data_IF_095399067625
#
_entry.id   IF_095399067625
#
_cell.length_a   1.000
_cell.length_b   1.000
_cell.length_c   1.000
_cell.angle_alpha   90.00
_cell.angle_beta   90.00
_cell.angle_gamma   90.00
#
_symmetry.space_group_name_H-M   'P 1'
#
loop_
_entity.id
_entity.type
_entity.pdbx_description
1 polymer ?
#
# COMPACT_ATOMS: atom_id res chain seq x y z
N UNK A 1 11.65 13.46 -15.23
CA UNK A 1 10.59 13.02 -14.19
C UNK A 1 10.24 11.25 -14.06
N UNK A 2 10.78 10.40 -13.54
CA UNK A 2 10.60 9.22 -13.41
C UNK A 2 9.11 8.81 -12.85
N UNK A 3 8.20 7.82 -13.88
CA UNK A 3 7.21 7.56 -13.05
C UNK A 3 7.24 6.99 -11.78
N UNK A 4 8.26 6.25 -11.91
CA UNK A 4 8.51 5.50 -9.74
C UNK A 4 8.83 6.60 -8.98
N UNK A 5 9.71 7.87 -9.42
CA UNK A 5 9.84 9.28 -9.04
C UNK A 5 8.81 9.81 -8.06
N UNK A 6 7.53 10.01 -9.02
CA UNK A 6 6.35 10.52 -8.72
C UNK A 6 5.93 9.42 -7.55
N UNK A 7 5.61 8.45 -8.10
CA UNK A 7 5.20 7.42 -7.01
C UNK A 7 5.93 7.32 -5.44
N UNK A 8 6.72 7.07 -5.63
CA UNK A 8 7.85 7.15 -4.53
C UNK A 8 7.33 8.38 -3.48
N UNK A 9 7.09 9.79 -4.19
CA UNK A 9 6.62 10.73 -3.44
C UNK A 9 5.35 11.17 -3.63
N UNK A 10 4.54 10.52 -3.75
CA UNK A 10 2.96 9.90 -3.14
C UNK A 10 2.82 9.15 -2.27
N UNK A 11 3.61 8.11 -2.40
CA UNK A 11 3.75 7.14 -1.69
C UNK A 11 4.69 7.42 0.34
N UNK A 12 5.23 8.44 0.25
CA UNK A 12 6.01 9.08 1.40
C UNK A 12 5.34 9.90 1.76
N UNK A 13 4.25 10.47 0.95
CA UNK A 13 3.03 11.66 1.41
C UNK A 13 2.36 11.32 1.83
N UNK A 14 1.32 9.73 1.79
CA UNK A 14 0.24 9.13 2.18
C UNK A 14 0.65 8.21 3.20
N UNK A 15 2.01 7.87 3.58
CA UNK A 15 2.40 7.14 4.47
C UNK A 15 2.53 8.65 5.63
N UNK A 16 2.88 9.40 5.66
CA UNK A 16 3.02 10.23 6.93
C UNK A 16 1.64 10.76 6.99
N UNK A 17 0.21 10.32 6.43
CA UNK A 17 -1.13 9.87 7.25
C UNK A 17 -1.55 8.93 7.59
N UNK A 18 -0.86 8.24 7.13
CA UNK A 18 -1.03 6.57 7.63
C UNK A 18 -0.41 6.24 9.44
N UNK A 19 0.91 6.97 9.09
CA UNK A 19 1.59 7.16 10.14
C UNK A 19 1.22 7.29 11.38
N UNK A 20 0.19 8.36 11.46
CA UNK A 20 -0.71 9.08 12.34
C UNK A 20 -1.53 8.03 12.94
N UNK A 21 -2.51 7.27 12.19
CA UNK A 21 -3.32 6.35 12.85
C UNK A 21 -2.93 4.99 12.90
N UNK A 22 -1.83 4.41 12.34
CA UNK A 22 -1.56 2.98 12.25
C UNK A 22 -0.32 2.51 12.47
N UNK A 23 0.48 1.81 13.20
CA UNK A 23 1.36 1.13 13.36
C UNK A 23 1.78 0.42 12.00
N UNK A 24 0.25 -0.59 12.21
CA UNK A 24 0.29 -1.39 10.72
C UNK A 24 -0.63 -1.07 9.51
N UNK A 25 -0.22 -1.09 8.51
CA UNK A 25 -1.42 -0.96 7.21
C UNK A 25 -1.16 -1.67 6.41
N UNK A 26 -2.03 -1.79 5.77
CA UNK A 26 -1.97 -2.59 4.60
C UNK A 26 -2.29 -1.95 3.20
N UNK A 27 -1.05 -2.63 2.05
CA UNK A 27 -1.37 -2.16 0.89
C UNK A 27 -2.33 -1.38 0.55
N UNK A 28 -3.47 -1.69 0.71
CA UNK A 28 -4.30 -1.12 0.05
C UNK A 28 -4.85 0.24 0.65
N UNK A 29 -5.00 -0.11 2.22
CA UNK A 29 -4.98 1.61 2.87
C UNK A 29 -3.81 2.47 2.05
N UNK A 30 -2.78 2.04 2.01
CA UNK A 30 -1.81 3.26 1.44
C UNK A 30 -2.31 3.55 0.24
N UNK A 31 -2.89 2.64 -0.75
CA UNK A 31 -3.40 3.46 -2.32
C UNK A 31 -4.73 4.01 -2.07
N UNK A 32 -5.65 3.61 -1.09
CA UNK A 32 -6.53 4.54 -1.57
C UNK A 32 -6.59 5.82 -0.34
N UNK A 33 -5.44 5.87 0.26
CA UNK A 33 -4.81 7.55 0.90
C UNK A 33 -3.98 8.10 -0.63
N UNK A 34 -3.38 7.16 -1.76
CA UNK A 34 -3.17 7.72 -2.46
C UNK A 34 -4.06 8.33 -3.13
N UNK A 35 -4.63 7.77 -3.91
CA UNK A 35 -5.80 8.03 -5.15
C UNK A 35 -6.99 8.74 -4.30
N UNK A 36 -7.01 8.66 -3.44
CA UNK A 36 -8.45 9.02 -2.44
C UNK A 36 -9.71 8.45 -2.74
N UNK A 37 -9.62 7.37 -2.97
CA UNK A 37 -10.72 6.33 -3.88
C UNK A 37 -10.73 5.48 -3.12
N UNK A 38 -12.16 4.70 -2.75
CA UNK A 38 -11.81 3.47 -1.55
C UNK A 38 -11.88 2.33 -3.22
N UNK A 39 -10.58 1.11 -2.83
CA UNK A 39 -10.16 0.40 -3.75
C UNK A 39 -11.38 -0.76 -4.28
N UNK A 40 -11.51 -0.92 -5.21
CA UNK A 40 -12.63 -2.40 -5.99
C UNK A 40 -11.94 -2.68 -6.56
N UNK A 41 -11.98 -4.33 -6.59
CA UNK A 41 -11.13 -4.95 -7.14
C UNK A 41 -11.73 -5.32 -8.45
N UNK A 42 -11.39 -5.05 -9.48
CA UNK A 42 -11.77 -5.42 -10.69
C UNK A 42 -11.44 -6.75 -11.06
N UNK A 43 -12.03 -7.72 -12.16
CA UNK A 43 -12.00 -8.98 -12.55
C UNK A 43 -9.70 -8.83 -12.98
N UNK A 44 -9.42 -7.47 -12.89
CA UNK A 44 -7.75 -8.09 -13.29
C UNK A 44 -7.13 -7.05 -12.46
N UNK A 45 -7.98 -6.40 -11.37
CA UNK A 45 -6.90 -5.40 -10.47
C UNK A 45 -6.62 -5.99 -9.05
N UNK A 46 -5.74 -7.10 -9.38
CA UNK A 46 -4.55 -7.19 -8.40
C UNK A 46 -3.94 -6.10 -8.23
N UNK A 47 -3.70 -6.12 -6.44
CA UNK A 47 -2.83 -5.06 -6.11
C UNK A 47 -1.57 -5.31 -6.41
N UNK A 48 -1.06 -6.30 -6.60
CA UNK A 48 0.32 -6.84 -7.03
C UNK A 48 1.56 -5.97 -7.52
N UNK A 49 1.05 -4.84 -8.63
CA UNK A 49 1.93 -4.02 -8.85
C UNK A 49 2.51 -2.89 -7.77
N UNK A 50 1.31 -2.52 -6.77
CA UNK A 50 1.89 -1.81 -5.61
C UNK A 50 2.61 -1.83 -4.97
N UNK A 51 2.29 -3.48 -4.24
CA UNK A 51 2.66 -4.16 -3.70
C UNK A 51 3.97 -4.42 -3.80
N UNK A 52 4.11 -4.48 -4.93
CA UNK A 52 5.77 -5.12 -5.43
C UNK A 52 6.68 -3.65 -5.53
N UNK A 53 6.19 -2.71 -6.07
CA UNK A 53 6.67 -1.13 -5.95
C UNK A 53 7.06 -1.62 -4.50
N UNK A 54 6.11 -1.02 -3.26
CA UNK A 54 6.50 -0.98 -1.71
C UNK A 54 7.47 -2.34 -1.61
N UNK A 55 7.55 -3.04 -2.03
CA UNK A 55 8.73 -4.32 -1.69
C UNK A 55 10.01 -4.19 -1.97
N UNK A 56 10.65 -2.84 -3.05
CA UNK A 56 11.68 -2.65 -3.88
C UNK A 56 12.00 -1.70 -3.00
N UNK A 57 11.14 -0.55 -2.53
CA UNK A 57 11.36 0.78 -1.76
C UNK A 57 11.14 0.86 -0.43
N UNK A 58 10.90 -0.34 0.30
CA UNK A 58 10.67 -0.57 1.81
C UNK A 58 11.67 0.31 2.62
N UNK A 59 13.02 0.46 1.96
CA UNK A 59 14.03 1.08 2.74
C UNK A 59 13.47 2.71 2.39
N UNK A 60 13.43 3.21 1.19
CA UNK A 60 13.48 4.50 1.24
C UNK A 60 12.14 5.43 1.79
N UNK A 61 10.90 4.49 1.93
CA UNK A 61 9.65 4.50 2.47
C UNK A 61 9.32 4.29 4.06
N UNK A 62 10.74 3.37 4.49
CA UNK A 62 11.35 3.75 5.74
C UNK A 62 9.44 2.88 6.64
N UNK A 63 9.07 1.12 5.71
CA UNK A 63 8.18 0.18 6.28
C UNK A 63 8.95 -0.78 6.34
N UNK A 64 8.63 -2.00 6.43
CA UNK A 64 8.88 -3.35 6.38
C UNK A 64 7.72 -4.07 6.40
N UNK A 65 7.76 -5.32 5.55
CA UNK A 65 6.76 -6.35 5.30
C UNK A 65 6.94 -6.87 6.84
N UNK A 66 5.57 -7.40 6.98
CA UNK A 66 4.85 -7.99 8.10
C UNK A 66 4.44 -8.91 7.81
N UNK A 67 3.30 -9.42 7.06
CA UNK A 67 2.78 -10.46 7.19
C UNK A 67 1.62 -10.39 5.83
N UNK A 68 0.59 -11.37 5.37
CA UNK A 68 -0.49 -11.29 4.37
C UNK A 68 -1.42 -11.57 4.98
N UNK A 69 -2.84 -11.10 5.13
CA UNK A 69 -4.54 -11.22 5.15
C UNK A 69 -4.92 -11.45 4.52
N UNK A 70 -5.72 -12.08 4.85
CA UNK A 70 -7.17 -12.01 3.60
C UNK A 70 -8.15 -11.20 4.18
N UNK A 71 -8.55 -10.30 3.09
CA UNK A 71 -9.31 -9.31 3.39
C UNK A 71 -10.77 -9.89 1.92
N UNK A 72 -12.03 -9.43 2.56
CA UNK A 72 -12.87 -9.78 1.82
C UNK A 72 -13.85 -8.19 0.90
N UNK A 73 -13.33 -7.60 -0.03
CA UNK A 73 -13.81 -6.77 -0.23
C UNK A 73 -14.49 -6.52 -1.40
N UNK A 74 -15.78 -6.44 -2.08
CA UNK A 74 -16.87 -6.40 -3.05
C UNK A 74 -16.88 -8.24 -3.51
N UNK A 75 -17.20 -8.86 -1.98
CA UNK A 75 -17.29 -10.45 -2.02
C UNK A 75 -15.80 -11.19 -2.92
N UNK A 76 -15.19 -10.29 -3.32
CA UNK A 76 -13.84 -11.20 -3.87
C UNK A 76 -13.28 -11.13 -2.40
N UNK A 77 -12.34 -12.05 -2.38
CA UNK A 77 -10.75 -12.93 -1.49
C UNK A 77 -9.64 -11.95 -1.94
N UNK A 78 -9.06 -11.11 -1.27
CA UNK A 78 -8.04 -9.87 -1.61
C UNK A 78 -6.91 -10.69 -0.73
N UNK A 79 -5.39 -11.47 -0.91
CA UNK A 79 -4.85 -11.76 -0.35
C UNK A 79 -4.15 -10.34 0.18
N UNK A 80 -4.08 -9.40 1.40
CA UNK A 80 -3.38 -8.13 1.22
C UNK A 80 -1.89 -8.00 1.63
N UNK A 81 -0.98 -7.73 1.26
CA UNK A 81 0.31 -7.22 1.87
C UNK A 81 -0.25 -6.53 3.33
N UNK A 82 0.44 -6.58 4.08
CA UNK A 82 0.47 -5.70 5.43
C UNK A 82 1.99 -5.26 5.90
N UNK A 83 2.10 -4.18 5.96
CA UNK A 83 3.65 -3.37 6.12
C UNK A 83 3.46 -2.47 8.03
N UNK A 84 4.45 -2.78 8.29
CA UNK A 84 4.81 -1.86 9.68
C UNK A 84 5.59 -0.52 9.24
N UNK A 85 5.75 0.37 9.78
CA UNK A 85 6.48 1.44 9.77
C UNK A 85 7.85 1.41 10.53
N UNK A 86 8.84 1.13 10.07
CA UNK A 86 10.35 1.57 10.73
C UNK A 86 10.44 2.74 11.21
N UNK A 87 10.49 2.88 12.50
CA UNK A 87 10.69 4.42 13.12
C UNK A 87 12.42 4.59 13.10
#
# INVERSE_FOLDING_TARGET
MNLDELLLAEAKLALKEVKKNYTFFSTINLLEQITGTPFSPTSSASNVGFSGFLSIYQKELGIKYWDTQLSVIDEKDIYNPIWTIDN
#
